data_IF_138552524141
#
_entry.id   IF_138552524141
#
_cell.length_a   1.000
_cell.length_b   1.000
_cell.length_c   1.000
_cell.angle_alpha   90.00
_cell.angle_beta   90.00
_cell.angle_gamma   90.00
#
_symmetry.space_group_name_H-M   'P 1'
#
loop_
_entity.id
_entity.type
_entity.pdbx_description
1 polymer ?
#
# COMPACT_ATOMS: atom_id res chain seq x y z
N UNK A 1 8.55 -6.01 -17.17
CA UNK A 1 8.33 -6.12 -15.67
C UNK A 1 7.49 -5.81 -14.94
N UNK A 2 6.02 -5.57 -13.67
CA UNK A 2 5.34 -5.63 -13.40
C UNK A 2 5.97 -5.33 -12.06
N UNK A 3 5.76 -3.87 -11.19
CA UNK A 3 6.03 -3.89 -9.85
C UNK A 3 4.96 -3.33 -9.20
N UNK A 4 4.67 -4.44 -8.08
CA UNK A 4 3.06 -4.34 -7.73
C UNK A 4 3.17 -3.61 -6.20
N UNK A 5 3.18 -2.37 -5.76
CA UNK A 5 2.97 -2.01 -4.55
C UNK A 5 1.22 -2.25 -4.07
N UNK A 6 1.67 -3.52 -2.75
CA UNK A 6 0.22 -3.45 -2.28
C UNK A 6 0.75 -2.56 -1.01
N UNK A 7 -1.14 -2.83 -0.17
CA UNK A 7 -1.09 -2.11 1.10
C UNK A 7 -2.19 -2.16 1.69
N UNK A 8 -2.23 -2.67 2.57
CA UNK A 8 -3.53 -2.21 3.91
C UNK A 8 -4.02 -0.65 3.38
N UNK A 9 -5.12 -1.07 3.50
CA UNK A 9 -5.53 0.44 3.48
C UNK A 9 -5.49 1.59 4.37
N UNK A 10 -5.36 2.63 4.19
CA UNK A 10 -5.06 3.61 5.40
C UNK A 10 -3.75 3.79 6.04
N UNK A 11 -2.59 2.33 5.50
CA UNK A 11 -1.25 2.32 5.93
C UNK A 11 -0.32 2.84 5.46
N UNK A 12 -0.54 4.18 4.47
CA UNK A 12 0.45 4.91 3.75
C UNK A 12 1.01 4.19 2.26
N UNK A 13 -0.46 3.53 2.14
CA UNK A 13 -0.25 2.49 0.50
C UNK A 13 -0.45 4.02 -0.55
N UNK A 14 -0.46 5.09 -0.21
CA UNK A 14 -0.41 6.05 -1.40
C UNK A 14 1.36 6.53 -1.43
N UNK A 15 1.75 7.09 -0.09
CA UNK A 15 2.74 7.67 0.15
C UNK A 15 3.75 6.62 -0.77
N UNK A 16 3.66 5.29 0.05
CA UNK A 16 4.78 3.92 -0.27
C UNK A 16 4.37 3.90 -2.00
N UNK A 17 3.62 3.24 -3.03
CA UNK A 17 3.17 3.72 -3.95
C UNK A 17 3.73 5.29 -4.79
N UNK A 18 3.75 6.02 -4.74
CA UNK A 18 4.50 7.29 -4.72
C UNK A 18 5.79 7.07 -4.93
N UNK A 19 6.28 6.95 -3.67
CA UNK A 19 8.22 6.72 -4.05
C UNK A 19 8.37 5.43 -4.30
N UNK A 20 7.72 4.39 -4.65
CA UNK A 20 8.12 3.12 -5.68
C UNK A 20 7.99 3.42 -6.80
N UNK A 21 6.89 4.27 -7.27
CA UNK A 21 6.54 4.86 -8.56
C UNK A 21 8.07 5.98 -9.31
N UNK A 22 8.43 6.57 -8.19
CA UNK A 22 9.07 7.76 -8.70
C UNK A 22 10.90 7.53 -8.81
N UNK A 23 10.82 6.60 -7.55
CA UNK A 23 12.33 5.28 -7.75
C UNK A 23 12.25 4.70 -8.91
N UNK A 24 11.24 3.95 -9.55
CA UNK A 24 11.16 3.11 -10.68
C UNK A 24 11.64 3.94 -11.80
N UNK A 25 11.17 5.59 -11.82
CA UNK A 25 11.22 6.64 -12.91
C UNK A 25 12.63 6.55 -13.41
N UNK A 26 13.82 6.30 -11.79
CA UNK A 26 15.13 6.50 -12.17
C UNK A 26 15.39 5.59 -13.49
N UNK A 27 15.13 4.25 -12.83
CA UNK A 27 15.30 3.33 -13.45
C UNK A 27 14.96 3.61 -15.34
N UNK A 28 13.63 4.07 -15.37
CA UNK A 28 13.49 4.30 -16.74
C UNK A 28 11.84 3.51 -17.30
N UNK A 29 11.79 3.26 -15.63
CA UNK A 29 10.45 2.38 -16.42
C UNK A 29 9.55 3.51 -16.48
N UNK A 30 8.12 2.73 -17.91
CA UNK A 30 7.36 3.66 -18.34
C UNK A 30 5.91 3.77 -17.05
N UNK A 31 5.30 5.12 -17.09
CA UNK A 31 4.43 5.45 -16.31
C UNK A 31 2.88 4.19 -16.75
N UNK A 32 2.74 3.90 -15.67
CA UNK A 32 1.59 2.76 -15.75
C UNK A 32 0.17 3.56 -16.29
N UNK A 33 0.25 4.97 -16.43
CA UNK A 33 -1.42 5.89 -16.79
C UNK A 33 -0.88 5.81 -18.30
N UNK A 34 0.46 5.31 -19.02
CA UNK A 34 0.62 5.40 -20.44
C UNK A 34 0.36 3.83 -21.28
N UNK A 35 1.03 3.14 -20.08
CA UNK A 35 0.56 1.42 -19.93
C UNK A 35 -0.86 1.29 -20.04
N UNK A 36 -1.39 2.18 -19.18
CA UNK A 36 -2.98 1.68 -19.26
C UNK A 36 -3.59 2.04 -20.31
N UNK A 37 -3.43 3.33 -20.68
CA UNK A 37 -3.83 3.90 -22.30
C UNK A 37 -3.49 2.86 -24.02
N UNK A 38 -2.41 2.71 -23.76
CA UNK A 38 -1.86 2.29 -24.74
C UNK A 38 -2.43 0.68 -24.77
N UNK A 39 -2.80 0.10 -23.71
CA UNK A 39 -2.87 -1.44 -23.98
C UNK A 39 -4.39 -1.54 -23.59
N UNK A 40 -5.26 -0.56 -23.29
CA UNK A 40 -6.84 -0.67 -22.87
C UNK A 40 -7.04 -1.24 -21.90
N UNK A 41 -6.30 -1.15 -20.68
CA UNK A 41 -6.53 -1.34 -19.72
C UNK A 41 -7.31 -0.76 -18.64
N UNK A 42 -7.93 0.20 -19.18
CA UNK A 42 -8.95 1.02 -18.91
C UNK A 42 -10.28 1.02 -17.63
N UNK A 43 -10.75 -0.32 -17.54
CA UNK A 43 -11.60 -1.48 -17.28
C UNK A 43 -10.84 -2.23 -16.37
N UNK A 44 -9.81 -2.38 -16.38
CA UNK A 44 -8.86 -3.04 -15.09
C UNK A 44 -7.98 -2.06 -14.00
N UNK A 45 -7.47 -0.79 -14.64
CA UNK A 45 -6.30 -0.22 -13.81
C UNK A 45 -7.17 1.54 -13.56
N UNK A 46 -7.59 1.54 -12.21
CA UNK A 46 -8.03 3.11 -12.61
C UNK A 46 -6.79 4.08 -12.68
N UNK A 47 -7.53 5.22 -13.11
CA UNK A 47 -6.89 6.09 -13.75
C UNK A 47 -5.91 6.81 -12.93
N UNK A 48 -5.55 7.29 -11.38
CA UNK A 48 -5.07 8.00 -10.55
C UNK A 48 -3.86 7.29 -10.08
N UNK A 49 -4.03 6.14 -9.80
CA UNK A 49 -2.85 5.47 -9.03
C UNK A 49 -2.65 3.69 -9.85
N UNK A 50 -3.33 3.86 -10.82
CA UNK A 50 -3.10 2.56 -11.43
C UNK A 50 -3.61 1.43 -10.87
N UNK A 51 -4.90 1.19 -9.66
CA UNK A 51 -4.80 0.09 -8.76
C UNK A 51 -5.57 -0.78 -9.55
N UNK A 52 -5.37 -2.16 -9.67
CA UNK A 52 -5.90 -3.24 -10.32
C UNK A 52 -7.23 -3.71 -9.63
N UNK A 53 -7.47 -3.10 -8.28
CA UNK A 53 -8.58 -3.74 -7.79
C UNK A 53 -8.49 -5.72 -7.45
N UNK A 54 -8.95 -6.51 -8.06
CA UNK A 54 -8.56 -7.85 -7.77
C UNK A 54 -7.26 -8.61 -8.41
N UNK A 55 -6.46 -9.32 -7.88
CA UNK A 55 -5.36 -10.05 -8.49
C UNK A 55 -5.90 -11.22 -9.46
N UNK A 56 -6.94 -10.99 -9.78
CA UNK A 56 -7.34 -12.42 -10.66
C UNK A 56 -6.69 -12.75 -11.89
N UNK A 57 -6.80 -14.04 -12.18
CA UNK A 57 -5.99 -14.74 -12.75
C UNK A 57 -6.66 -13.91 -14.37
N UNK A 58 -7.81 -13.67 -15.18
CA UNK A 58 -8.37 -12.17 -16.24
C UNK A 58 -6.91 -11.56 -16.08
N UNK A 59 -7.40 -10.69 -14.97
CA UNK A 59 -6.63 -9.19 -14.68
C UNK A 59 -5.16 -9.00 -15.10
N UNK A 60 -4.87 -10.06 -14.48
CA UNK A 60 -3.16 -10.26 -14.18
C UNK A 60 -2.87 -10.60 -15.57
N UNK A 61 -3.01 -11.63 -16.23
CA UNK A 61 -2.97 -12.39 -17.85
C UNK A 61 -2.96 -10.68 -18.86
N UNK A 62 -3.98 -9.95 -18.42
CA UNK A 62 -3.71 -8.85 -19.17
C UNK A 62 -2.97 -7.37 -19.10
N UNK A 63 -2.74 -7.22 -17.72
CA UNK A 63 -1.79 -6.36 -17.23
C UNK A 63 -0.31 -7.21 -17.53
N UNK A 64 0.20 -8.56 -17.68
CA UNK A 64 0.94 -9.29 -17.88
C UNK A 64 1.67 -8.90 -19.14
N UNK A 65 0.53 -8.62 -20.46
CA UNK A 65 1.17 -8.52 -21.78
C UNK A 65 1.91 -7.40 -22.22
N UNK A 66 1.89 -5.69 -20.91
CA UNK A 66 2.83 -5.18 -21.67
C UNK A 66 3.89 -5.43 -21.02
N UNK A 67 3.87 -6.28 -20.19
CA UNK A 67 5.53 -6.74 -19.30
C UNK A 67 6.40 -7.70 -20.08
N UNK A 68 5.47 -8.48 -20.61
CA UNK A 68 6.10 -9.65 -21.80
C UNK A 68 6.54 -8.57 -22.91
N UNK A 69 6.29 -7.66 -23.60
CA UNK A 69 6.71 -6.87 -24.46
C UNK A 69 8.37 -6.00 -23.40
N UNK A 70 8.72 -6.44 -22.85
CA UNK A 70 9.93 -5.60 -22.27
C UNK A 70 9.27 -4.29 -21.44
N UNK A 71 8.38 -4.17 -21.07
CA UNK A 71 7.38 -3.01 -20.09
C UNK A 71 8.07 -3.13 -18.85
N UNK A 72 8.34 -2.11 -17.95
CA UNK A 72 8.42 -2.36 -16.59
C UNK A 72 7.47 -1.20 -16.94
N UNK A 73 6.52 -1.21 -15.01
CA UNK A 73 5.93 -0.57 -14.75
C UNK A 73 5.45 -0.54 -13.48
N UNK A 74 4.70 0.33 -12.70
CA UNK A 74 4.81 0.39 -11.36
C UNK A 74 2.85 0.34 -11.05
N UNK A 75 1.72 -0.39 -10.85
CA UNK A 75 0.71 -0.34 -10.23
C UNK A 75 0.49 -1.13 -8.79
N UNK A 76 -1.12 -0.48 -8.68
CA UNK A 76 -1.16 -0.34 -7.30
C UNK A 76 -2.27 -1.75 -6.99
N UNK A 77 -2.17 -2.35 -5.65
CA UNK A 77 -3.15 -3.16 -5.17
C UNK A 77 -3.25 -3.33 -3.61
N UNK A 78 -4.68 -3.62 -3.17
CA UNK A 78 -4.85 -3.67 -2.14
C UNK A 78 -5.19 -5.51 -1.28
N UNK A 79 -5.41 -6.07 -2.82
CA UNK A 79 -5.91 -7.44 -2.34
C UNK A 79 -4.80 -8.45 -2.25
N UNK A 80 -4.99 -9.63 -1.39
CA UNK A 80 -4.20 -10.89 -0.88
C UNK A 80 -3.61 -11.23 -2.18
N UNK A 81 -2.86 -12.01 -1.91
CA UNK A 81 -2.56 -12.97 -3.31
C UNK A 81 -3.11 -13.90 -3.99
N UNK A 82 -2.66 -14.12 -5.17
CA UNK A 82 -3.58 -15.55 -5.96
C UNK A 82 -2.65 -16.23 -6.03
N UNK A 83 -2.86 -17.43 -7.04
CA UNK A 83 -2.19 -18.50 -7.87
C UNK A 83 -1.58 -18.15 -9.12
N UNK A 84 -2.08 -17.33 -9.67
CA UNK A 84 -2.06 -16.73 -10.73
C UNK A 84 -0.39 -15.14 -10.30
N UNK A 85 -0.77 -14.79 -9.31
CA UNK A 85 0.15 -13.78 -9.21
C UNK A 85 1.33 -14.51 -8.64
N UNK A 86 1.40 -15.63 -7.73
CA UNK A 86 2.76 -16.49 -7.59
C UNK A 86 3.42 -16.78 -8.69
N UNK A 87 2.77 -17.53 -9.89
CA UNK A 87 2.87 -17.53 -11.34
C UNK A 87 3.94 -16.78 -11.83
N UNK A 88 3.38 -15.29 -11.93
CA UNK A 88 3.52 -14.18 -12.25
C UNK A 88 4.93 -14.01 -11.58
N UNK A 89 5.31 -14.14 -10.34
CA UNK A 89 6.32 -13.77 -9.79
C UNK A 89 7.58 -14.55 -9.81
N UNK A 90 7.37 -15.98 -9.62
CA UNK A 90 7.93 -17.27 -9.94
C UNK A 90 8.57 -17.07 -11.38
N UNK A 91 7.59 -16.41 -12.57
CA UNK A 91 8.48 -16.46 -14.04
C UNK A 91 9.28 -14.93 -13.85
N UNK A 92 9.16 -14.34 -12.93
CA UNK A 92 9.79 -12.78 -12.95
C UNK A 92 9.83 -12.03 -13.27
N UNK A 93 8.07 -11.90 -13.76
CA UNK A 93 7.37 -11.25 -14.46
C UNK A 93 6.56 -10.27 -13.34
N UNK A 94 6.73 -10.41 -11.92
CA UNK A 94 6.07 -9.44 -10.87
C UNK A 94 6.81 -9.52 -10.16
N UNK A 95 7.14 -8.23 -9.11
CA UNK A 95 7.69 -7.93 -7.88
C UNK A 95 6.68 -6.80 -6.99
N UNK A 96 6.81 -7.65 -6.02
CA UNK A 96 5.65 -7.17 -5.04
C UNK A 96 6.21 -6.45 -3.78
N UNK A 97 6.07 -5.62 -3.41
CA UNK A 97 6.00 -4.67 -2.11
C UNK A 97 4.95 -4.69 -0.84
N UNK A 98 5.04 -4.76 -0.16
CA UNK A 98 3.68 -4.64 0.85
C UNK A 98 3.86 -4.07 2.16
N UNK A 99 2.87 -2.92 2.14
CA UNK A 99 3.16 -2.21 3.48
C UNK A 99 1.57 -2.21 4.10
N UNK A 100 1.99 -2.39 5.21
CA UNK A 100 1.14 -2.24 6.46
C UNK A 100 1.20 -1.47 8.25
N UNK A 101 0.65 -0.94 8.37
CA UNK A 101 0.21 -0.42 9.87
C UNK A 101 -0.32 -1.37 11.18
N UNK A 102 -0.45 -0.96 12.12
CA UNK A 102 -1.22 -0.81 12.80
C UNK A 102 -2.19 -0.86 12.77
N UNK A 103 -3.45 -1.87 12.93
CA UNK A 103 -4.84 -1.96 12.45
C UNK A 103 -5.77 -1.23 13.00
N UNK A 104 -5.29 -0.92 14.16
CA UNK A 104 -6.09 0.15 15.30
C UNK A 104 -6.52 1.64 14.70
N UNK A 105 -5.19 2.17 14.43
CA UNK A 105 -4.61 2.97 13.53
C UNK A 105 -5.40 3.36 12.15
N UNK A 106 -4.90 2.14 11.62
CA UNK A 106 -5.44 2.00 10.08
C UNK A 106 -7.03 2.11 9.93
N UNK A 107 -7.87 1.06 11.29
CA UNK A 107 -9.27 1.31 11.30
C UNK A 107 -9.90 2.87 11.40
N UNK A 108 -9.01 3.57 12.41
CA UNK A 108 -9.48 4.79 12.72
C UNK A 108 -8.89 6.12 11.36
N UNK A 109 -7.69 5.59 11.01
CA UNK A 109 -8.04 6.71 9.25
C UNK A 109 -9.04 6.37 8.25
N UNK A 110 -9.21 4.81 8.54
CA UNK A 110 -10.47 5.02 7.43
C UNK A 110 -11.64 5.42 7.22
N UNK A 111 -11.93 5.36 9.40
CA UNK A 111 -13.48 5.31 9.29
C UNK A 111 -13.82 7.23 8.96
N UNK A 112 -12.42 7.94 9.38
CA UNK A 112 -12.20 9.31 9.62
C UNK A 112 -12.22 10.08 8.30
N UNK A 113 -11.65 9.18 7.39
CA UNK A 113 -11.74 9.27 5.65
C UNK A 113 -12.90 9.64 4.84
N UNK A 114 -13.67 8.46 5.56
CA UNK A 114 -14.76 7.99 5.29
C UNK A 114 -15.98 9.18 5.43
N UNK A 115 -15.73 9.63 7.12
CA UNK A 115 -16.62 10.65 7.41
C UNK A 115 -16.51 12.12 7.04
N UNK A 116 -15.23 12.34 6.48
CA UNK A 116 -15.13 13.54 5.68
C UNK A 116 -15.06 13.72 4.75
N UNK A 117 -15.58 12.83 4.03
CA UNK A 117 -16.06 12.10 2.50
C UNK A 117 -17.15 13.02 2.70
N UNK A 118 -17.80 12.16 3.13
CA UNK A 118 -19.66 12.50 3.73
C UNK A 118 -19.66 14.12 3.86
N UNK A 119 -19.20 14.65 4.93
CA UNK A 119 -19.36 15.92 5.44
C UNK A 119 -19.38 16.83 4.34
N UNK A 120 -18.19 16.22 3.64
CA UNK A 120 -17.91 17.52 1.91
C UNK A 120 -18.95 17.00 1.20
N UNK A 121 -19.75 16.11 0.95
CA UNK A 121 -20.68 16.05 0.33
C UNK A 121 -19.74 14.86 -1.30
N UNK A 122 -18.73 14.35 -0.76
CA UNK A 122 -17.64 13.93 -1.84
C UNK A 122 -17.85 12.20 -1.31
N UNK A 123 -18.78 11.28 -1.53
CA UNK A 123 -18.25 10.01 -0.77
C UNK A 123 -16.76 9.96 -1.18
N UNK A 124 -16.77 8.98 -0.87
CA UNK A 124 -15.28 7.55 -1.01
C UNK A 124 -15.38 5.99 -0.86
N UNK A 125 -14.17 5.51 -1.16
CA UNK A 125 -13.99 4.16 -0.84
C UNK A 125 -14.31 4.19 0.62
N UNK A 126 -14.43 4.85 1.98
CA UNK A 126 -14.49 4.44 3.02
C UNK A 126 -15.62 5.26 3.64
N UNK A 127 -16.30 5.64 3.23
CA UNK A 127 -18.07 6.08 3.84
C UNK A 127 -19.22 5.44 3.99
N UNK A 128 -19.25 4.12 3.78
CA UNK A 128 -19.83 3.21 3.94
C UNK A 128 -19.53 2.59 5.80
N UNK A 129 -18.33 2.96 6.07
CA UNK A 129 -17.55 2.68 7.28
C UNK A 129 -18.37 4.00 8.36
N UNK A 130 -19.49 3.39 9.05
CA UNK A 130 -20.61 4.64 9.56
C UNK A 130 -20.57 4.16 10.89
N UNK A 131 -19.60 3.46 11.13
CA UNK A 131 -19.84 2.84 12.75
C UNK A 131 -18.77 2.06 13.10
N UNK A 132 -18.22 1.72 14.66
CA UNK A 132 -16.89 0.94 14.98
C UNK A 132 -16.95 -0.41 14.50
N UNK A 133 -18.75 -1.16 14.09
CA UNK A 133 -18.58 -2.81 13.73
C UNK A 133 -17.91 -2.39 12.31
N UNK A 134 -18.34 -1.42 11.45
CA UNK A 134 -17.93 -2.14 10.35
C UNK A 134 -17.01 -1.35 9.85
N UNK A 135 -15.98 -1.00 10.62
CA UNK A 135 -14.66 -0.53 10.66
C UNK A 135 -13.62 -1.24 11.03
N UNK A 136 -14.30 -2.21 12.09
CA UNK A 136 -13.66 -3.67 12.82
C UNK A 136 -13.94 -4.80 11.65
N UNK A 137 -14.97 -4.89 11.25
CA UNK A 137 -15.18 -5.90 10.23
C UNK A 137 -14.43 -5.60 8.68
N UNK A 138 -14.14 -4.43 8.38
CA UNK A 138 -13.37 -4.01 7.41
C UNK A 138 -11.98 -4.26 7.64
N UNK A 139 -11.61 -3.71 8.71
CA UNK A 139 -9.67 -3.71 8.93
C UNK A 139 -9.54 -5.65 9.70
N UNK A 140 -10.55 -6.19 9.69
CA UNK A 140 -10.39 -7.58 10.15
C UNK A 140 -10.10 -8.90 8.72
N UNK A 141 -10.78 -8.11 7.67
CA UNK A 141 -10.55 -8.81 6.65
C UNK A 141 -9.14 -8.31 5.67
N UNK A 142 -8.59 -7.21 6.18
CA UNK A 142 -6.87 -6.66 5.71
C UNK A 142 -5.91 -7.72 6.20
N UNK A 143 -6.28 -8.16 7.90
CA UNK A 143 -5.21 -8.72 8.51
C UNK A 143 -5.33 -9.93 8.20
N UNK A 144 -6.83 -10.70 7.19
CA UNK A 144 -6.44 -12.24 6.48
C UNK A 144 -5.59 -11.63 5.35
N UNK A 145 -5.42 -10.65 5.16
CA UNK A 145 -4.93 -10.21 3.46
C UNK A 145 -3.42 -10.08 3.57
N UNK A 146 -3.10 -9.13 5.09
CA UNK A 146 -1.82 -9.14 5.75
C UNK A 146 -0.72 -10.46 5.98
N UNK A 147 -2.13 -11.37 6.62
CA UNK A 147 -1.38 -13.03 7.05
C UNK A 147 -0.70 -14.08 5.82
N UNK A 148 -1.56 -13.42 4.69
CA UNK A 148 -1.28 -14.31 3.47
C UNK A 148 0.32 -13.57 2.67
N UNK A 149 0.14 -12.33 2.87
CA UNK A 149 1.06 -11.60 2.51
C UNK A 149 2.72 -11.91 3.01
N UNK A 150 2.43 -11.92 4.11
CA UNK A 150 4.12 -12.20 5.12
C UNK A 150 4.80 -13.86 4.50
N UNK A 151 3.57 -14.62 4.37
CA UNK A 151 3.93 -15.91 4.06
C UNK A 151 4.53 -16.01 2.23
N UNK A 152 4.41 -15.04 1.55
CA UNK A 152 4.61 -15.25 0.30
C UNK A 152 6.67 -15.03 0.32
N UNK A 153 6.95 -15.63 -0.47
CA UNK A 153 8.86 -15.37 -0.89
C UNK A 153 9.12 -14.64 -1.44
N UNK A 154 10.25 -13.74 -1.31
CA UNK A 154 10.33 -12.68 -2.19
C UNK A 154 9.50 -11.46 -2.72
N UNK A 155 8.54 -11.17 -1.25
CA UNK A 155 7.86 -9.57 -0.98
C UNK A 155 8.70 -8.94 0.01
N UNK A 156 8.76 -7.89 -0.62
CA UNK A 156 9.08 -6.70 0.45
C UNK A 156 8.11 -6.35 1.36
N UNK A 157 8.39 -6.56 3.05
CA UNK A 157 6.96 -6.31 3.57
C UNK A 157 8.24 -5.00 4.04
N UNK A 158 7.05 -4.03 4.30
CA UNK A 158 7.30 -2.53 5.31
C UNK A 158 6.31 -2.42 5.90
N UNK A 159 6.74 -1.79 7.60
CA UNK A 159 5.84 -1.08 7.90
C UNK A 159 5.67 0.57 8.04
N UNK A 160 4.16 1.15 8.30
CA UNK A 160 4.13 2.29 8.36
C UNK A 160 5.29 3.39 9.14
N UNK A 161 5.02 2.32 10.16
CA UNK A 161 5.99 3.29 11.42
C UNK A 161 7.49 3.49 10.84
N UNK A 162 7.90 2.05 10.90
CA UNK A 162 9.44 2.17 10.32
C UNK A 162 9.89 3.11 9.07
N UNK A 163 8.83 2.94 8.07
CA UNK A 163 8.86 4.01 7.23
C UNK A 163 8.82 5.30 7.92
N UNK A 164 8.10 5.47 8.67
CA UNK A 164 7.78 6.77 9.47
C UNK A 164 8.98 7.49 10.60
N UNK A 165 9.84 6.67 10.97
CA UNK A 165 10.62 6.73 11.94
C UNK A 165 12.00 6.57 11.70
N UNK A 166 12.02 5.47 10.60
CA UNK A 166 13.79 5.08 10.72
C UNK A 166 13.70 5.18 8.70
N UNK A 167 12.83 6.17 8.52
CA UNK A 167 12.91 6.54 7.01
C UNK A 167 13.97 6.03 5.91
N UNK A 168 15.69 6.39 6.42
CA UNK A 168 16.66 6.62 5.78
C UNK A 168 17.19 4.93 5.70
N UNK A 169 17.02 4.07 6.47
CA UNK A 169 17.63 2.60 6.33
C UNK A 169 16.44 1.69 5.75
N UNK A 170 14.75 2.29 5.65
CA UNK A 170 13.93 1.76 5.13
C UNK A 170 13.58 1.93 3.52
N UNK A 171 13.97 4.02 3.01
CA UNK A 171 13.90 3.81 1.58
C UNK A 171 15.28 3.36 0.63
N UNK A 172 16.60 2.99 2.00
CA UNK A 172 17.73 2.48 0.90
C UNK A 172 16.89 0.77 0.86
N UNK A 173 16.54 0.39 1.59
CA UNK A 173 16.11 -1.31 1.46
C UNK A 173 15.21 -1.30 0.46
N UNK A 174 14.16 -0.39 0.80
CA UNK A 174 13.26 -0.49 -0.55
C UNK A 174 14.02 -0.03 -2.28
N UNK A 175 14.77 0.80 -2.53
CA UNK A 175 15.92 1.03 -3.49
C UNK A 175 16.49 -0.43 -3.76
N UNK A 176 17.44 -0.50 -2.84
CA UNK A 176 17.80 -2.10 -3.56
C UNK A 176 17.16 -3.45 -3.61
N UNK A 177 15.65 -3.41 -2.91
CA UNK A 177 15.11 -4.64 -3.53
C UNK A 177 14.55 -4.38 -4.63
N UNK A 178 14.30 -2.61 -5.12
CA UNK A 178 13.51 -2.51 -6.14
C UNK A 178 14.96 -2.45 -7.57
N UNK A 179 15.62 -3.27 -6.99
CA UNK A 179 17.75 -2.80 -7.55
C UNK A 179 18.07 -1.70 -8.09
N UNK A 180 17.85 -0.79 -7.49
CA UNK A 180 18.41 0.77 -7.74
C UNK A 180 19.79 0.27 -6.97
N UNK A 181 20.90 1.06 -7.26
CA UNK A 181 21.89 1.56 -6.63
C UNK A 181 21.85 2.62 -5.47
N UNK A 182 22.20 2.33 -4.41
CA UNK A 182 21.56 3.18 -3.25
C UNK A 182 22.55 4.09 -3.13
N UNK A 183 23.37 4.60 -4.18
CA UNK A 183 24.06 5.72 -4.41
C UNK A 183 23.82 6.61 -5.52
N UNK A 184 23.00 6.02 -6.24
CA UNK A 184 22.63 7.13 -7.53
C UNK A 184 21.74 8.46 -6.94
N UNK A 185 22.48 9.14 -7.04
CA UNK A 185 22.28 11.13 -6.69
C UNK A 185 20.74 11.09 -7.44
N UNK A 186 19.95 10.56 -8.29
CA UNK A 186 18.72 10.80 -8.65
C UNK A 186 17.73 9.72 -7.84
N UNK A 187 18.04 8.54 -7.46
CA UNK A 187 17.44 7.93 -6.24
C UNK A 187 17.37 8.77 -5.02
N UNK A 188 18.43 9.07 -4.64
CA UNK A 188 18.80 9.44 -3.47
C UNK A 188 17.57 10.73 -3.52
N UNK A 189 17.64 12.05 -4.52
CA UNK A 189 17.06 12.57 -4.58
C UNK A 189 15.37 12.91 -4.61
N UNK A 190 15.32 11.32 -5.25
CA UNK A 190 13.84 10.96 -4.50
C UNK A 190 13.33 10.68 -3.23
N UNK A 191 14.06 9.89 -2.93
CA UNK A 191 14.65 9.43 -1.32
C UNK A 191 13.85 10.72 -0.48
N UNK A 192 14.64 12.03 -0.66
CA UNK A 192 14.36 13.13 0.21
C UNK A 192 13.59 13.46 -0.65
N UNK A 193 12.99 13.99 -1.40
CA UNK A 193 11.24 14.44 -2.21
C UNK A 193 10.19 13.84 -1.25
N UNK A 194 10.51 12.38 -0.57
CA UNK A 194 9.48 11.79 0.28
C UNK A 194 9.28 11.47 1.54
N UNK A 195 10.41 12.10 1.93
CA UNK A 195 10.66 11.93 3.73
C UNK A 195 9.19 12.68 3.95
N UNK A 196 9.21 12.06 5.50
CA UNK A 196 7.89 12.32 6.28
C UNK A 196 7.28 14.05 5.77
N UNK A 197 8.25 14.56 6.10
CA UNK A 197 8.11 16.09 6.42
C UNK A 197 8.16 16.71 5.63
N UNK A 198 8.54 16.52 4.40
CA UNK A 198 8.50 16.64 2.84
C UNK A 198 7.21 16.45 2.31
N UNK A 199 5.94 15.28 2.81
CA UNK A 199 5.45 14.38 2.02
C UNK A 199 3.60 14.97 2.99
N UNK A 200 4.05 15.83 4.12
CA UNK A 200 2.97 16.29 5.39
C UNK A 200 2.29 17.31 4.23
N UNK A 201 0.66 17.46 3.99
CA UNK A 201 -0.20 18.33 3.57
C UNK A 201 -0.14 17.96 2.05
N UNK A 202 1.10 16.80 1.34
CA UNK A 202 1.20 17.26 0.05
C UNK A 202 0.36 16.38 -0.55
N UNK A 203 -0.41 16.95 -1.97
CA UNK A 203 -1.39 16.56 -2.64
C UNK A 203 -1.28 15.08 -3.22
N UNK A 204 -1.91 14.15 -2.98
CA UNK A 204 -1.87 12.53 -3.98
C UNK A 204 -0.87 12.04 -2.72
N UNK A 205 -0.45 11.67 -1.91
CA UNK A 205 0.34 11.42 -0.93
C UNK A 205 -0.35 10.42 -0.01
N UNK A 206 -1.75 10.91 -0.09
CA UNK A 206 -2.73 10.52 0.91
C UNK A 206 -1.59 10.50 2.73
N UNK A 207 -0.83 11.62 2.72
CA UNK A 207 -0.15 11.56 3.84
C UNK A 207 -0.95 12.58 5.00
N UNK A 208 -1.10 12.57 5.78
CA UNK A 208 -1.58 13.14 6.67
C UNK A 208 -1.47 14.08 8.05
N UNK A 209 -1.42 13.10 9.15
CA UNK A 209 -0.63 13.79 10.08
C UNK A 209 0.61 12.77 10.74
N UNK A 210 1.23 11.73 10.00
CA UNK A 210 2.47 10.92 10.07
C UNK A 210 1.86 10.61 11.73
N UNK A 211 1.01 10.53 12.56
CA UNK A 211 1.01 10.46 13.96
C UNK A 211 0.56 8.58 14.14
N UNK A 212 1.55 7.96 14.76
CA UNK A 212 1.30 6.79 15.59
C UNK A 212 0.37 6.95 16.95
N UNK A 213 -0.40 5.70 16.87
CA UNK A 213 -1.18 5.01 18.48
C UNK A 213 -2.11 6.30 19.07
N UNK A 214 -2.72 6.87 18.00
CA UNK A 214 -3.81 7.75 17.61
C UNK A 214 -5.36 6.93 18.56
N UNK A 215 -5.46 5.88 18.10
CA UNK A 215 -6.68 4.73 18.51
C UNK A 215 -6.54 4.95 20.35
N UNK A 216 -5.57 5.43 20.82
CA UNK A 216 -5.79 5.08 22.61
C UNK A 216 -6.58 6.04 23.19
N UNK A 217 -6.68 7.59 22.09
CA UNK A 217 -6.99 8.65 22.55
C UNK A 217 -8.45 8.62 21.50
N UNK A 218 -8.10 8.22 20.59
CA UNK A 218 -9.87 8.11 19.88
C UNK A 218 -11.08 6.88 20.52
N UNK A 219 -10.46 5.90 20.48
CA UNK A 219 -11.22 4.63 21.40
C UNK A 219 -11.47 4.44 22.62
N UNK A 220 -12.61 4.26 23.18
CA UNK A 220 -13.30 3.95 24.64
C UNK A 220 -12.53 3.07 25.42
N UNK A 221 -12.13 2.75 26.45
CA UNK A 221 -11.48 1.57 26.72
C UNK A 221 -12.33 0.18 27.04
N UNK A 222 -13.49 0.32 26.54
CA UNK A 222 -14.36 -0.92 26.17
C UNK A 222 -13.91 -1.55 24.82
N UNK A 223 -14.14 -0.02 24.01
CA UNK A 223 -13.59 -0.51 22.34
C UNK A 223 -12.38 -0.84 22.23
N UNK A 224 -11.09 -0.72 23.43
CA UNK A 224 -9.96 -0.65 23.13
C UNK A 224 -9.79 -2.14 23.39
N UNK A 225 -10.53 -2.46 24.43
CA UNK A 225 -10.60 -4.24 24.73
C UNK A 225 -10.88 -4.89 23.62
N UNK A 226 -12.27 -4.52 22.99
CA UNK A 226 -12.71 -5.39 22.02
C UNK A 226 -11.53 -5.31 20.78
N UNK A 227 -10.39 -4.49 20.73
CA UNK A 227 -9.57 -4.22 19.58
C UNK A 227 -8.63 -5.66 19.90
N UNK A 228 -8.13 -5.53 21.27
CA UNK A 228 -7.31 -5.61 22.00
C UNK A 228 -7.98 -7.74 21.94
N UNK A 229 -8.76 -8.00 21.81
CA UNK A 229 -9.34 -9.05 21.80
C UNK A 229 -9.55 -9.52 20.29
N UNK A 230 -9.88 -8.71 19.47
CA UNK A 230 -9.97 -9.27 18.04
C UNK A 230 -8.50 -9.39 17.42
N UNK A 231 -7.80 -8.24 17.75
CA UNK A 231 -6.46 -8.25 16.65
C UNK A 231 -5.38 -9.14 17.89
N UNK A 232 -5.58 -9.16 18.76
CA UNK A 232 -4.51 -9.75 19.69
C UNK A 232 -3.28 -10.96 19.32
N UNK A 233 -3.89 -11.43 17.87
CA UNK A 233 -3.75 -12.71 17.30
C UNK A 233 -2.52 -12.64 16.69
N UNK A 234 -3.08 -10.82 16.15
CA UNK A 234 -2.10 -10.57 15.11
C UNK A 234 -1.33 -9.41 15.13
N UNK A 235 -1.44 -8.92 16.38
CA UNK A 235 -0.72 -7.59 16.66
C UNK A 235 0.90 -8.05 17.44
N UNK A 236 1.45 -8.97 18.13
CA UNK A 236 2.14 -9.54 18.24
C UNK A 236 3.11 -10.07 16.78
N UNK A 237 2.08 -10.50 16.28
CA UNK A 237 3.34 -11.21 15.10
C UNK A 237 3.25 -9.70 13.56
N UNK A 238 2.72 -9.09 14.17
CA UNK A 238 2.97 -7.53 13.56
C UNK A 238 4.22 -6.05 13.80
N UNK A 239 4.07 -6.96 15.03
CA UNK A 239 5.27 -5.97 15.81
C UNK A 239 4.77 -4.91 16.80
N UNK A 240 3.36 -5.30 16.81
CA UNK A 240 2.45 -4.52 17.94
C UNK A 240 2.55 -4.77 19.36
N UNK A 241 1.90 -3.95 20.36
CA UNK A 241 1.86 -4.68 21.60
C UNK A 241 0.67 -4.38 21.76
N UNK A 242 0.17 -4.98 22.31
CA UNK A 242 -1.86 -5.58 22.32
C UNK A 242 -2.36 -4.67 23.75
#
# INVERSE_FOLDING_TARGET
MIVLSVGMPRAGSGWHYNLIHDLMQVKGCKDARDIRARFHLEDILTEVNCNIGVLSARRLARVAVPALLGNTFVIKAHAGPTFASRLLAAAGLLKVTYIYRDPRDAMLSAFNYGERGMSKGRPNAFSHLTDFDKSLAFISDYLRIWEKWIREKNVLIARYEDLLTNYEAESVRLAEYLGLNRSDPRALEVIEQYRPKEVEGRQGTHFFKGQVGRFREAYSPEQQKVLAERFGDFLPKMGYVV
#
